data_IF_377492519605
#
_entry.id   IF_377492519605
#
_cell.length_a   1.000
_cell.length_b   1.000
_cell.length_c   1.000
_cell.angle_alpha   90.00
_cell.angle_beta   90.00
_cell.angle_gamma   90.00
#
_symmetry.space_group_name_H-M   'P 1'
#
loop_
_entity.id
_entity.type
_entity.pdbx_description
1 polymer ?
#
# COMPACT_ATOMS: atom_id res chain seq x y z
N UNK A 1 -16.55 19.99 52.82
CA UNK A 1 -16.91 19.21 52.36
C UNK A 1 -16.55 19.16 50.56
N UNK A 2 -14.99 18.10 50.45
CA UNK A 2 -14.59 18.31 49.09
C UNK A 2 -15.00 17.24 48.36
N UNK A 3 -16.10 17.40 47.45
CA UNK A 3 -17.41 16.37 46.38
C UNK A 3 -16.01 15.80 45.56
N UNK A 4 -14.96 15.37 45.91
CA UNK A 4 -13.94 14.66 44.38
C UNK A 4 -14.85 13.63 44.35
N UNK A 5 -15.32 14.29 42.72
CA UNK A 5 -16.07 13.27 41.49
C UNK A 5 -14.75 12.36 41.82
N UNK A 6 -15.42 11.00 42.08
CA UNK A 6 -14.98 9.51 41.61
C UNK A 6 -15.30 9.52 40.14
N UNK A 7 -14.83 10.48 39.20
CA UNK A 7 -14.99 10.20 37.71
C UNK A 7 -14.56 8.87 37.41
N UNK A 8 -15.71 8.33 37.00
CA UNK A 8 -15.48 6.30 37.12
C UNK A 8 -14.62 6.44 36.08
N UNK A 9 -13.45 5.58 36.83
CA UNK A 9 -12.20 5.04 36.43
C UNK A 9 -12.68 4.24 34.99
N UNK A 10 -13.90 3.45 34.94
CA UNK A 10 -14.00 2.81 33.56
C UNK A 10 -14.87 3.85 32.30
N UNK A 11 -15.09 5.14 32.90
CA UNK A 11 -15.15 5.92 31.74
C UNK A 11 -13.93 6.52 31.25
N UNK A 12 -13.26 6.44 32.08
CA UNK A 12 -11.70 6.96 31.56
C UNK A 12 -10.80 5.88 30.68
N UNK A 13 -11.36 4.49 31.02
CA UNK A 13 -10.73 3.42 30.59
C UNK A 13 -11.63 2.96 29.12
N UNK A 14 -13.22 3.60 28.95
CA UNK A 14 -13.57 3.93 27.90
C UNK A 14 -13.38 4.75 26.70
N UNK A 15 -12.85 5.95 27.40
CA UNK A 15 -12.56 6.92 26.71
C UNK A 15 -10.82 6.77 25.92
N UNK A 16 -9.97 6.10 26.99
CA UNK A 16 -8.78 6.17 26.63
C UNK A 16 -8.55 4.80 24.80
N UNK A 17 -9.44 3.80 25.45
CA UNK A 17 -10.07 2.91 24.55
C UNK A 17 -10.70 3.08 22.53
N UNK A 18 -11.62 4.49 22.83
CA UNK A 18 -12.61 4.91 21.81
C UNK A 18 -10.68 5.45 20.81
N UNK A 19 -10.11 6.95 21.79
CA UNK A 19 -9.19 7.51 21.60
C UNK A 19 -7.83 6.42 20.47
N UNK A 20 -7.39 5.63 21.56
CA UNK A 20 -6.75 4.11 20.88
C UNK A 20 -7.50 3.86 19.45
N UNK A 21 -8.63 3.49 19.12
CA UNK A 21 -9.31 2.66 18.11
C UNK A 21 -9.28 4.11 17.43
N UNK A 22 -9.63 5.47 17.41
CA UNK A 22 -9.43 6.37 16.45
C UNK A 22 -8.09 6.39 16.16
N UNK A 23 -7.15 6.67 16.36
CA UNK A 23 -5.37 6.58 16.39
C UNK A 23 -5.28 5.35 15.46
N UNK A 24 -5.84 4.09 15.53
CA UNK A 24 -5.46 2.84 14.94
C UNK A 24 -6.18 3.32 13.51
N UNK A 25 -6.94 3.51 13.46
CA UNK A 25 -7.99 3.74 11.89
C UNK A 25 -7.26 4.64 11.34
N UNK A 26 -6.93 6.14 11.89
CA UNK A 26 -5.93 6.97 10.95
C UNK A 26 -4.88 6.47 10.71
N UNK A 27 -4.18 5.67 11.61
CA UNK A 27 -2.87 5.06 11.26
C UNK A 27 -2.74 4.18 10.07
N UNK A 28 -3.74 3.40 9.94
CA UNK A 28 -4.06 2.54 8.51
C UNK A 28 -4.98 3.18 7.22
N UNK A 29 -5.59 4.21 7.96
CA UNK A 29 -5.84 4.84 6.41
C UNK A 29 -4.68 5.80 5.71
N UNK A 30 -3.51 6.22 6.09
CA UNK A 30 -2.07 6.58 6.24
C UNK A 30 -1.39 5.79 5.59
N UNK A 31 -1.71 4.73 5.81
CA UNK A 31 -0.59 3.27 5.22
C UNK A 31 -1.24 2.60 3.96
N UNK A 32 -0.50 3.00 2.70
CA UNK A 32 -0.70 2.89 1.28
C UNK A 32 -0.65 1.09 1.25
N UNK A 33 -0.71 0.15 1.96
CA UNK A 33 -0.69 -1.15 2.63
C UNK A 33 -1.50 -1.96 1.66
N UNK A 34 -3.14 -1.32 1.65
CA UNK A 34 -4.03 -1.66 1.53
C UNK A 34 -4.55 -2.38 -0.28
N UNK A 35 -4.02 -1.67 -1.04
CA UNK A 35 -4.49 -1.57 -2.69
C UNK A 35 -3.21 -2.21 -2.97
N UNK A 36 -1.93 -2.13 -2.63
CA UNK A 36 -0.61 -2.79 -3.62
C UNK A 36 -0.43 -3.99 -2.79
N UNK A 37 -1.45 -4.25 -1.86
CA UNK A 37 -1.18 -5.94 -1.04
C UNK A 37 -1.47 -7.38 -2.27
N UNK A 38 -2.41 -7.14 -3.08
CA UNK A 38 -2.92 -8.10 -4.43
C UNK A 38 -1.11 -7.64 -5.49
N UNK A 39 -0.72 -6.76 -5.26
CA UNK A 39 0.51 -6.86 -5.98
C UNK A 39 1.65 -7.48 -5.79
N UNK A 40 1.62 -7.00 -4.13
CA UNK A 40 2.83 -7.77 -3.37
C UNK A 40 2.75 -9.64 -3.60
N UNK A 41 1.67 -10.06 -3.18
CA UNK A 41 1.19 -10.89 -3.18
C UNK A 41 1.60 -12.24 -4.61
N UNK A 42 1.34 -11.35 -5.81
CA UNK A 42 1.65 -12.01 -7.11
C UNK A 42 3.14 -12.25 -7.32
N UNK A 43 4.07 -11.67 -6.40
CA UNK A 43 5.48 -11.80 -6.65
C UNK A 43 6.05 -13.05 -6.70
N UNK A 44 4.54 -13.74 -5.84
CA UNK A 44 5.49 -15.65 -5.77
C UNK A 44 4.89 -16.35 -6.86
N UNK A 45 3.94 -15.80 -8.56
CA UNK A 45 3.54 -16.46 -9.29
C UNK A 45 4.31 -15.67 -10.04
N UNK A 46 5.28 -14.73 -10.28
CA UNK A 46 5.64 -14.38 -11.43
C UNK A 46 6.47 -15.30 -12.52
N UNK A 47 6.89 -14.52 -13.47
CA UNK A 47 7.85 -14.94 -14.67
C UNK A 47 9.41 -13.75 -14.64
N UNK A 48 9.97 -14.57 -14.16
CA UNK A 48 11.69 -14.41 -13.73
C UNK A 48 12.51 -14.14 -15.27
N UNK A 49 11.82 -14.34 -16.72
CA UNK A 49 12.35 -14.36 -17.75
C UNK A 49 11.44 -13.86 -18.61
N UNK A 50 10.34 -12.85 -18.34
CA UNK A 50 9.49 -12.06 -19.20
C UNK A 50 9.70 -10.80 -18.95
N UNK A 51 10.89 -9.74 -19.82
CA UNK A 51 10.75 -8.62 -20.23
C UNK A 51 9.23 -8.17 -20.67
N UNK A 52 9.30 -6.98 -20.02
CA UNK A 52 7.55 -6.17 -20.00
C UNK A 52 8.04 -4.74 -20.66
N UNK A 53 7.37 -4.20 -21.22
CA UNK A 53 7.00 -2.83 -21.45
C UNK A 53 5.92 -2.32 -21.03
N UNK A 54 5.90 -1.27 -19.84
CA UNK A 54 4.63 -0.83 -19.14
C UNK A 54 4.61 0.39 -19.14
N UNK A 55 3.41 0.57 -18.79
CA UNK A 55 3.11 2.38 -18.74
C UNK A 55 2.16 2.51 -17.31
N UNK A 56 2.53 3.56 -16.78
CA UNK A 56 1.71 4.70 -15.97
C UNK A 56 1.35 6.05 -16.11
N UNK A 57 0.31 7.00 -15.90
CA UNK A 57 0.19 8.06 -16.26
C UNK A 57 0.94 8.37 -17.27
N UNK A 58 1.04 8.01 -18.53
CA UNK A 58 1.85 8.23 -19.97
C UNK A 58 2.75 8.51 -19.52
N UNK A 59 4.14 7.90 -18.42
CA UNK A 59 5.31 7.34 -18.24
C UNK A 59 5.51 5.95 -18.84
N UNK A 60 6.03 5.64 -19.61
CA UNK A 60 6.57 4.18 -20.00
C UNK A 60 7.97 3.53 -19.28
N UNK A 61 8.05 2.32 -19.60
CA UNK A 61 9.37 1.93 -18.48
C UNK A 61 9.51 0.76 -19.00
N UNK A 62 10.53 -0.01 -19.51
CA UNK A 62 11.26 -1.20 -19.12
C UNK A 62 11.44 -2.22 -18.00
N UNK A 63 10.59 -2.85 -17.83
CA UNK A 63 11.12 -4.06 -16.58
C UNK A 63 11.66 -5.49 -17.44
N UNK A 64 12.84 -6.00 -16.71
CA UNK A 64 13.12 -7.03 -16.98
C UNK A 64 12.69 -8.30 -17.12
N UNK A 65 11.77 -8.43 -16.12
CA UNK A 65 10.89 -9.13 -15.63
C UNK A 65 9.43 -9.08 -15.04
N UNK A 66 8.38 -9.65 -15.45
CA UNK A 66 7.14 -9.60 -14.65
C UNK A 66 7.44 -9.58 -13.31
N UNK A 67 8.28 -10.21 -12.71
CA UNK A 67 8.58 -9.59 -11.41
C UNK A 67 8.97 -8.80 -10.49
N UNK A 68 9.63 -8.14 -11.44
CA UNK A 68 10.25 -6.63 -11.41
C UNK A 68 9.24 -5.40 -11.43
N UNK A 69 8.49 -5.35 -12.62
CA UNK A 69 7.50 -4.74 -12.30
C UNK A 69 6.07 -4.80 -11.21
N UNK A 70 6.15 -6.01 -10.85
CA UNK A 70 5.47 -6.30 -10.09
C UNK A 70 5.99 -5.39 -8.11
N UNK A 71 7.16 -5.76 -8.48
CA UNK A 71 7.73 -5.58 -6.92
C UNK A 71 7.81 -3.53 -7.21
N UNK A 72 7.88 -3.28 -8.19
CA UNK A 72 8.00 -1.59 -8.45
C UNK A 72 6.40 -1.47 -7.88
N UNK A 73 5.47 -1.94 -8.37
CA UNK A 73 4.06 -1.59 -7.96
C UNK A 73 4.11 -2.23 -6.68
N UNK A 74 4.39 -2.94 -5.70
CA UNK A 74 4.11 -3.30 -4.43
C UNK A 74 4.88 -1.94 -3.83
N UNK A 75 5.90 -1.56 -4.14
CA UNK A 75 6.63 -0.47 -3.44
C UNK A 75 6.14 0.63 -3.67
N UNK A 76 6.05 0.86 -4.99
CA UNK A 76 5.61 2.56 -5.17
C UNK A 76 3.94 2.64 -5.10
N UNK A 77 2.69 1.57 -5.03
CA UNK A 77 1.33 1.85 -5.63
C UNK A 77 0.96 2.17 -7.45
N UNK A 78 2.38 2.52 -6.91
CA UNK A 78 2.13 2.76 -9.49
C UNK A 78 2.17 1.57 -10.06
N UNK A 79 -0.21 1.75 -10.11
CA UNK A 79 -0.22 0.45 -11.16
C UNK A 79 0.18 0.40 -12.47
N UNK A 80 1.41 -0.09 -12.72
CA UNK A 80 1.78 -0.01 -14.01
C UNK A 80 0.84 -1.07 -15.03
N UNK A 81 0.84 -0.68 -16.35
CA UNK A 81 0.39 -1.89 -17.06
C UNK A 81 1.17 -2.08 -18.52
N UNK A 82 0.46 -3.35 -18.74
CA UNK A 82 1.01 -3.60 -20.13
C UNK A 82 1.45 -2.79 -20.83
N UNK A 83 2.23 -2.55 -21.91
CA UNK A 83 1.93 -1.55 -23.02
C UNK A 83 2.96 -2.31 -24.03
N UNK A 84 3.11 -1.81 -25.26
CA UNK A 84 3.80 -1.98 -26.46
C UNK A 84 5.02 -1.59 -26.17
N UNK A 85 6.32 -2.53 -26.69
CA UNK A 85 7.70 -2.35 -26.64
C UNK A 85 8.30 -1.19 -27.50
N UNK A 86 7.56 -1.11 -28.45
CA UNK A 86 8.02 0.16 -28.76
C UNK A 86 7.87 1.26 -28.67
N UNK A 87 6.73 1.68 -27.74
CA UNK A 87 6.60 2.74 -26.48
C UNK A 87 7.82 3.40 -25.52
N UNK A 88 8.65 1.87 -24.69
CA UNK A 88 9.44 1.79 -24.00
C UNK A 88 11.44 2.14 -25.00
N UNK A 89 10.90 2.46 -25.71
CA UNK A 89 12.37 2.69 -26.37
C UNK A 89 13.35 1.82 -26.38
N UNK A 90 13.39 0.44 -26.76
CA UNK A 90 14.86 -0.29 -26.31
C UNK A 90 15.39 -0.25 -27.28
N UNK A 91 16.49 1.03 -27.36
CA UNK A 91 17.46 1.25 -28.46
C UNK A 91 18.37 -0.31 -28.15
#
# INVERSE_FOLDING_TARGET
MHKVRRFSTISMLLVLLLVLCVLCFLCVRSLPLFESASACSAIDECDLFEPICAAYNNEHQFFYSHCDMLREICLTGKEWQYDYFSHCNVS
#
